data_IF_893497297766
#
_entry.id   IF_893497297766
#
_cell.length_a   1.000
_cell.length_b   1.000
_cell.length_c   1.000
_cell.angle_alpha   90.00
_cell.angle_beta   90.00
_cell.angle_gamma   90.00
#
_symmetry.space_group_name_H-M   'P 1'
#
loop_
_entity.id
_entity.type
_entity.pdbx_description
1 polymer ?
#
# COMPACT_ATOMS: atom_id res chain seq x y z
N UNK A 1 1.77 -16.36 -12.71
CA UNK A 1 3.11 -15.33 -12.60
C UNK A 1 2.30 -13.77 -12.58
N UNK A 2 3.29 -12.77 -11.83
CA UNK A 2 3.47 -11.73 -12.34
C UNK A 2 4.75 -11.13 -12.25
N UNK A 3 3.50 -9.52 -12.87
CA UNK A 3 4.99 -8.72 -13.00
C UNK A 3 5.39 -7.77 -11.56
N UNK A 4 7.02 -7.86 -11.62
CA UNK A 4 7.69 -6.94 -10.42
C UNK A 4 9.22 -6.37 -11.23
N UNK A 5 8.82 -4.80 -9.89
CA UNK A 5 9.94 -4.14 -10.65
C UNK A 5 11.30 -4.60 -9.45
N UNK A 6 12.47 -4.23 -10.15
CA UNK A 6 13.40 -4.90 -9.01
C UNK A 6 14.13 -3.18 -8.54
N UNK A 7 14.25 -2.91 -7.16
CA UNK A 7 15.24 -2.25 -6.97
C UNK A 7 16.22 -1.89 -5.87
N UNK A 8 17.50 -1.56 -6.18
CA UNK A 8 18.58 -1.99 -5.37
C UNK A 8 19.04 -0.35 -4.65
N UNK A 9 19.63 -0.83 -3.18
CA UNK A 9 20.73 0.41 -2.84
C UNK A 9 21.80 0.25 -2.99
N UNK A 10 22.42 1.09 -2.55
CA UNK A 10 23.98 1.58 -2.73
C UNK A 10 24.87 0.28 -2.07
N UNK A 11 24.20 -0.28 -1.13
CA UNK A 11 24.36 -1.38 -0.06
C UNK A 11 24.23 -2.82 -0.44
N UNK A 12 23.81 -2.76 -1.78
CA UNK A 12 23.90 -4.07 -2.07
C UNK A 12 21.91 -4.79 -1.81
N UNK A 13 21.37 -4.18 -1.06
CA UNK A 13 20.06 -4.69 -1.13
C UNK A 13 19.00 -4.58 -1.90
N UNK A 14 18.56 -6.06 -2.07
CA UNK A 14 17.42 -6.02 -3.64
C UNK A 14 16.07 -5.77 -3.07
N UNK A 15 14.91 -4.77 -3.15
CA UNK A 15 13.70 -5.32 -3.28
C UNK A 15 12.67 -5.31 -4.74
N UNK A 16 11.97 -6.29 -4.26
CA UNK A 16 10.89 -6.85 -5.38
C UNK A 16 9.34 -5.68 -5.14
N UNK A 17 8.79 -4.97 -6.39
CA UNK A 17 7.88 -4.33 -5.98
C UNK A 17 6.91 -4.99 -6.80
N UNK A 18 5.92 -5.45 -6.54
CA UNK A 18 4.55 -6.23 -7.20
C UNK A 18 3.86 -4.92 -7.84
N UNK A 19 3.72 -4.91 -9.06
CA UNK A 19 3.03 -4.31 -10.19
C UNK A 19 0.96 -4.72 -10.27
N UNK A 20 0.42 -3.42 -10.06
CA UNK A 20 -0.88 -3.52 -9.90
C UNK A 20 -1.50 -4.01 -8.21
N UNK A 21 -2.01 -4.45 -8.20
CA UNK A 21 -2.92 -4.59 -7.09
C UNK A 21 -1.99 -5.34 -5.50
N UNK A 22 -2.33 -4.55 -4.64
CA UNK A 22 -2.22 -4.61 -3.25
C UNK A 22 -2.91 -5.21 -2.02
N UNK A 23 -2.80 -6.38 -1.91
CA UNK A 23 -3.70 -6.78 -0.65
C UNK A 23 -3.61 -6.64 0.41
N UNK A 24 -1.87 -6.37 0.44
CA UNK A 24 -1.40 -5.88 1.92
C UNK A 24 -2.10 -4.65 1.76
N UNK A 25 -2.07 -3.16 0.83
CA UNK A 25 -2.76 -1.78 0.81
C UNK A 25 -4.18 -2.07 1.50
N UNK A 26 -4.69 -2.75 1.03
CA UNK A 26 -6.44 -2.40 0.53
C UNK A 26 -6.83 -3.35 2.48
N UNK A 27 -6.53 -3.87 2.84
CA UNK A 27 -6.56 -4.90 3.85
C UNK A 27 -6.42 -3.96 5.39
N UNK A 28 -5.29 -3.31 5.39
CA UNK A 28 -4.53 -2.87 6.36
C UNK A 28 -3.97 -1.46 6.11
N UNK A 29 -4.54 -0.84 5.13
CA UNK A 29 -4.44 0.42 4.84
C UNK A 29 -3.29 1.50 5.45
N UNK A 30 -3.84 1.85 7.08
CA UNK A 30 -2.77 2.75 7.17
C UNK A 30 -0.97 1.76 7.90
N UNK A 31 -1.67 0.65 8.92
CA UNK A 31 -0.75 -0.69 8.97
C UNK A 31 0.17 -0.67 8.14
N UNK A 32 -0.20 -1.15 7.00
CA UNK A 32 0.64 -1.10 5.73
C UNK A 32 1.54 0.05 5.73
N UNK A 33 0.68 0.97 5.34
CA UNK A 33 1.80 2.40 4.94
C UNK A 33 2.56 2.55 5.98
N UNK A 34 2.96 2.58 7.33
CA UNK A 34 3.71 2.06 8.79
C UNK A 34 5.07 1.40 8.08
N UNK A 35 4.53 0.06 7.85
CA UNK A 35 5.43 -1.10 8.13
C UNK A 35 6.29 -1.06 6.89
N UNK A 36 5.67 0.13 5.72
CA UNK A 36 6.27 0.50 3.94
C UNK A 36 7.29 1.60 4.75
N UNK A 37 7.30 2.17 5.92
CA UNK A 37 7.81 3.54 6.21
C UNK A 37 7.24 4.95 5.37
N UNK A 38 6.16 4.44 4.70
CA UNK A 38 5.07 5.59 3.60
C UNK A 38 4.77 7.09 4.58
N UNK A 39 5.50 7.39 5.16
CA UNK A 39 5.14 8.58 6.24
C UNK A 39 4.05 9.32 5.48
N UNK A 40 3.53 10.00 4.73
CA UNK A 40 2.89 10.56 4.01
C UNK A 40 1.63 9.66 3.61
N UNK A 41 1.46 8.91 3.30
CA UNK A 41 0.36 7.79 2.87
C UNK A 41 -0.28 7.85 4.63
N UNK A 42 0.57 7.22 5.48
CA UNK A 42 0.22 6.83 7.02
C UNK A 42 -0.69 7.89 7.49
N UNK A 43 -0.14 9.21 7.55
CA UNK A 43 -0.93 10.36 8.19
C UNK A 43 -1.91 10.91 7.30
N UNK A 44 -2.03 10.72 6.19
CA UNK A 44 -3.34 10.84 5.65
C UNK A 44 -4.31 9.76 5.66
N UNK A 45 -3.89 8.94 5.53
CA UNK A 45 -4.82 7.55 5.83
C UNK A 45 -5.41 7.71 7.43
N UNK A 46 -4.78 7.58 8.36
CA UNK A 46 -5.08 8.20 9.84
C UNK A 46 -5.88 9.70 9.99
N UNK A 47 -5.23 10.71 9.35
CA UNK A 47 -6.21 11.45 9.36
C UNK A 47 -7.97 11.21 9.16
N UNK A 48 -7.95 10.68 7.63
CA UNK A 48 -9.05 10.16 7.16
C UNK A 48 -9.72 9.57 7.93
N UNK A 49 -9.25 8.78 8.19
CA UNK A 49 -10.49 7.73 9.43
C UNK A 49 -10.56 8.05 11.02
N UNK A 50 -9.92 9.15 11.36
CA UNK A 50 -9.75 10.35 12.60
C UNK A 50 -10.85 11.11 12.12
N UNK A 51 -11.21 11.75 10.91
CA UNK A 51 -12.45 12.41 10.52
C UNK A 51 -13.44 11.82 10.66
N UNK A 52 -14.02 10.69 9.36
CA UNK A 52 -14.48 9.98 9.68
C UNK A 52 -15.41 9.41 11.23
N UNK A 53 -14.66 8.84 11.72
CA UNK A 53 -14.82 8.43 13.41
C UNK A 53 -15.36 10.09 14.33
N UNK A 54 -15.01 10.65 14.00
CA UNK A 54 -15.19 11.73 14.66
C UNK A 54 -17.03 12.47 14.23
N UNK A 55 -16.46 12.68 12.69
CA UNK A 55 -18.04 12.57 12.16
C UNK A 55 -19.46 11.93 12.41
N UNK A 56 -18.94 10.32 13.02
CA UNK A 56 -19.52 9.41 13.34
C UNK A 56 -20.23 9.79 14.56
N UNK A 57 -19.19 9.77 15.54
CA UNK A 57 -19.48 10.49 17.16
C UNK A 57 -20.52 11.73 17.11
N UNK A 58 -19.91 12.78 16.28
CA UNK A 58 -20.86 14.10 16.26
C UNK A 58 -22.24 13.33 15.89
N UNK A 59 -22.34 12.71 14.77
CA UNK A 59 -23.80 12.70 14.24
C UNK A 59 -24.30 11.30 15.57
N UNK A 60 -24.22 10.95 15.79
CA UNK A 60 -24.87 9.86 17.07
C UNK A 60 -24.98 10.99 18.00
N UNK A 61 -24.21 11.87 18.71
CA UNK A 61 -24.53 12.65 19.63
C UNK A 61 -25.77 13.87 19.74
N UNK A 62 -26.23 13.93 18.06
CA UNK A 62 -27.12 15.25 18.07
C UNK A 62 -28.47 14.29 17.90
N UNK A 63 -28.31 12.88 17.48
CA UNK A 63 -30.25 12.57 16.78
C UNK A 63 -30.40 11.83 18.18
N UNK A 64 -31.78 12.40 18.19
CA UNK A 64 -32.86 12.06 18.81
C UNK A 64 -32.94 10.53 19.21
N UNK A 65 -33.87 9.77 20.34
CA UNK A 65 -33.56 8.19 20.42
C UNK A 65 -34.52 7.41 18.88
N UNK A 66 -35.67 7.90 19.06
CA UNK A 66 -36.26 7.58 18.10
C UNK A 66 -35.59 8.01 16.55
N UNK A 67 -35.57 9.13 16.24
CA UNK A 67 -34.38 9.11 14.90
C UNK A 67 -32.93 8.35 14.84
N UNK A 68 -32.70 8.12 16.13
CA UNK A 68 -31.17 7.27 16.38
C UNK A 68 -31.16 6.50 15.60
N UNK A 69 -32.42 5.17 15.53
CA UNK A 69 -31.62 3.93 15.24
C UNK A 69 -31.71 3.96 13.62
N UNK A 70 -32.60 4.15 12.80
CA UNK A 70 -32.45 4.24 11.09
C UNK A 70 -31.38 5.38 10.68
N UNK A 71 -31.57 6.37 11.62
CA UNK A 71 -30.04 7.44 10.75
C UNK A 71 -28.75 6.54 11.46
N UNK A 72 -28.39 5.98 12.49
CA UNK A 72 -27.35 5.06 12.45
C UNK A 72 -26.95 3.87 11.78
N UNK A 73 -27.97 2.86 11.20
CA UNK A 73 -27.92 2.20 10.23
C UNK A 73 -27.52 2.82 8.88
N UNK A 74 -27.90 3.99 8.32
CA UNK A 74 -27.80 4.77 7.35
C UNK A 74 -26.46 5.10 7.22
N UNK A 75 -25.73 5.63 8.52
CA UNK A 75 -24.56 6.65 8.24
C UNK A 75 -23.44 5.04 8.74
N UNK A 76 -23.91 4.21 9.34
CA UNK A 76 -23.16 3.23 9.40
C UNK A 76 -22.43 2.74 7.64
N UNK A 77 -23.74 2.68 7.20
CA UNK A 77 -23.56 2.08 5.91
C UNK A 77 -22.80 3.34 4.65
N UNK A 78 -23.03 4.27 4.87
CA UNK A 78 -22.20 5.09 4.31
C UNK A 78 -20.56 5.44 4.53
N UNK A 79 -20.72 5.38 5.70
CA UNK A 79 -19.29 5.32 6.26
C UNK A 79 -18.55 3.60 5.58
N UNK A 80 -19.17 2.98 5.74
CA UNK A 80 -18.75 1.51 5.60
C UNK A 80 -18.04 2.21 3.86
N UNK A 81 -19.44 2.79 2.98
CA UNK A 81 -18.68 2.26 1.67
C UNK A 81 -17.56 3.62 1.18
N UNK A 82 -17.15 4.46 2.42
CA UNK A 82 -16.13 5.32 1.70
C UNK A 82 -15.24 4.85 2.60
N UNK A 83 -15.27 3.94 3.50
CA UNK A 83 -13.64 2.99 3.76
C UNK A 83 -13.26 2.15 2.80
N UNK A 84 -14.70 1.56 2.59
CA UNK A 84 -14.43 0.17 1.61
C UNK A 84 -13.86 1.35 -0.04
N UNK A 85 -14.35 2.27 -0.19
CA UNK A 85 -13.73 2.78 -1.19
C UNK A 85 -11.69 3.16 -1.47
N UNK A 86 -11.70 4.15 0.18
CA UNK A 86 -10.86 4.41 0.53
C UNK A 86 -9.81 3.48 0.49
N UNK A 87 -10.21 1.92 0.99
CA UNK A 87 -9.78 0.82 0.85
C UNK A 87 -9.26 0.22 -0.62
N UNK A 88 -9.99 0.52 -1.54
CA UNK A 88 -9.52 -0.09 -2.80
C UNK A 88 -8.61 1.02 -3.36
N UNK A 89 -8.89 2.32 -3.38
CA UNK A 89 -8.09 3.52 -3.97
C UNK A 89 -6.43 3.00 -3.32
N UNK A 90 -6.28 2.19 -2.18
CA UNK A 90 -5.27 1.84 -1.38
C UNK A 90 -4.64 0.64 -2.42
N UNK A 91 -5.80 -0.19 -2.27
CA UNK A 91 -5.04 -1.51 -3.05
C UNK A 91 -4.70 -1.16 -4.58
N UNK A 92 -5.68 -0.08 -5.47
CA UNK A 92 -4.88 0.15 -6.66
C UNK A 92 -3.38 0.67 -6.39
N UNK A 93 -3.65 1.77 -5.45
CA UNK A 93 -2.09 2.64 -5.77
C UNK A 93 -0.86 1.98 -5.10
N UNK A 94 -1.28 1.54 -3.72
CA UNK A 94 -0.16 1.54 -2.50
C UNK A 94 1.12 1.11 -3.26
N UNK A 95 1.02 0.24 -3.92
CA UNK A 95 2.28 -0.46 -4.50
C UNK A 95 3.53 0.25 -4.97
N UNK A 96 2.14 1.36 -6.35
CA UNK A 96 2.85 2.65 -6.65
C UNK A 96 3.80 3.58 -5.49
N UNK A 97 2.92 3.93 -4.87
CA UNK A 97 3.12 5.22 -3.15
C UNK A 97 4.47 4.12 -3.19
N UNK A 98 4.52 2.72 -2.60
CA UNK A 98 5.67 2.48 -2.39
C UNK A 98 6.93 2.67 -2.88
N UNK A 99 6.54 1.96 -4.58
CA UNK A 99 7.87 1.96 -5.34
C UNK A 99 8.09 3.39 -5.13
N UNK A 100 7.46 4.60 -5.06
CA UNK A 100 7.86 5.72 -5.55
C UNK A 100 8.94 6.37 -3.91
N UNK A 101 8.51 5.72 -3.12
CA UNK A 101 9.14 5.90 -1.69
C UNK A 101 10.39 5.20 -1.81
N UNK A 102 10.50 4.32 -2.54
CA UNK A 102 11.84 3.58 -2.12
C UNK A 102 13.10 4.65 -2.78
N UNK A 103 12.58 5.58 -3.75
CA UNK A 103 13.40 6.78 -4.21
C UNK A 103 14.36 7.64 -2.95
N UNK A 104 13.34 8.05 -2.40
CA UNK A 104 13.18 8.53 -1.22
C UNK A 104 14.42 8.06 -0.24
N UNK A 105 14.30 6.56 0.06
CA UNK A 105 14.84 5.48 0.95
C UNK A 105 16.59 5.18 0.38
N UNK A 106 16.75 5.63 -0.68
CA UNK A 106 17.90 5.97 -1.73
C UNK A 106 18.08 4.37 -2.33
N UNK A 107 16.78 4.05 -2.87
CA UNK A 107 16.81 2.45 -3.31
C UNK A 107 16.39 3.08 -5.06
N UNK A 108 17.09 2.28 -6.48
CA UNK A 108 17.11 2.69 -7.81
C UNK A 108 16.42 1.58 -8.59
N UNK A 109 15.84 1.85 -9.34
CA UNK A 109 15.18 1.37 -10.03
C UNK A 109 16.17 0.35 -11.30
N UNK A 110 16.05 -0.51 -11.47
CA UNK A 110 17.13 -1.46 -12.22
C UNK A 110 16.34 -2.34 -13.29
N UNK A 111 15.34 -2.75 -13.27
CA UNK A 111 14.92 -3.83 -14.22
C UNK A 111 13.28 -4.48 -13.68
N UNK A 112 12.37 -4.71 -14.63
CA UNK A 112 10.97 -5.32 -14.63
C UNK A 112 11.44 -6.99 -14.76
N UNK A 113 10.87 -7.68 -14.12
CA UNK A 113 10.96 -9.38 -14.36
C UNK A 113 9.67 -9.61 -13.65
N UNK A 114 9.15 -10.79 -14.24
CA UNK A 114 8.36 -11.68 -14.35
C UNK A 114 8.24 -12.78 -13.35
N UNK A 115 8.20 -13.00 -12.19
CA UNK A 115 8.31 -14.25 -11.04
C UNK A 115 6.58 -14.45 -10.49
N UNK A 116 6.50 -15.74 -9.91
CA UNK A 116 5.39 -16.26 -9.00
C UNK A 116 5.62 -15.42 -7.61
N UNK A 117 6.79 -15.18 -7.49
CA UNK A 117 6.81 -14.47 -5.94
C UNK A 117 7.99 -13.03 -5.61
N UNK A 118 7.76 -12.31 -4.46
CA UNK A 118 9.16 -11.18 -4.82
C UNK A 118 10.56 -12.03 -4.81
N UNK A 119 10.35 -12.86 -3.58
CA UNK A 119 11.68 -13.36 -3.30
C UNK A 119 12.47 -14.20 -4.53
N UNK A 120 11.51 -14.98 -5.62
CA UNK A 120 12.21 -15.47 -7.21
C UNK A 120 12.39 -14.38 -7.91
N UNK A 121 11.35 -13.51 -7.95
CA UNK A 121 12.00 -11.92 -8.74
C UNK A 121 13.37 -11.54 -8.17
N UNK A 122 14.21 -11.79 -6.84
CA UNK A 122 15.11 -11.20 -6.40
C UNK A 122 16.27 -12.10 -7.20
N UNK A 123 15.65 -13.47 -6.61
CA UNK A 123 16.54 -14.24 -7.27
C UNK A 123 17.33 -14.80 -8.58
N UNK A 124 16.20 -14.24 -9.40
CA UNK A 124 16.13 -14.06 -10.73
C UNK A 124 17.28 -12.97 -11.29
N UNK A 125 17.09 -12.09 -10.61
CA UNK A 125 17.78 -10.73 -10.79
C UNK A 125 19.13 -11.28 -10.56
N UNK A 126 19.66 -11.51 -9.38
CA UNK A 126 21.18 -11.65 -8.97
C UNK A 126 21.69 -12.51 -9.89
N UNK A 127 20.58 -14.08 -9.89
CA UNK A 127 21.28 -14.78 -11.06
C UNK A 127 21.85 -14.29 -12.70
N UNK A 128 20.90 -13.05 -12.90
CA UNK A 128 21.19 -13.02 -14.24
C UNK A 128 22.17 -11.60 -13.82
N UNK A 129 22.73 -11.03 -12.82
CA UNK A 129 23.58 -10.06 -12.53
C UNK A 129 25.12 -10.76 -12.50
N UNK A 130 25.27 -12.08 -12.15
CA UNK A 130 26.19 -12.66 -12.05
C UNK A 130 26.74 -13.90 -12.89
N UNK A 131 25.90 -14.20 -14.01
CA UNK A 131 26.27 -14.63 -15.00
C UNK A 131 27.05 -13.44 -16.23
N UNK A 132 26.24 -11.99 -16.17
CA UNK A 132 26.64 -11.11 -16.94
C UNK A 132 27.92 -10.42 -16.37
N UNK A 133 27.71 -10.67 -14.97
CA UNK A 133 29.71 -10.60 -14.98
C UNK A 133 30.83 -11.03 -15.16
N UNK A 134 30.62 -12.67 -15.30
CA UNK A 134 31.64 -13.38 -15.84
C UNK A 134 31.46 -13.35 -16.89
N UNK A 135 30.45 -12.81 -17.76
CA UNK A 135 31.16 -12.92 -19.20
C UNK A 135 31.48 -11.59 -20.28
N UNK A 136 31.60 -10.99 -19.10
CA UNK A 136 32.63 -9.57 -18.96
C UNK A 136 34.39 -9.81 -18.82
N UNK A 137 34.84 -10.59 -17.73
CA UNK A 137 36.40 -10.78 -17.06
C UNK A 137 36.42 -11.44 -17.82
#
# INVERSE_FOLDING_TARGET
>A
MKVYRIHADSQGNYVAVKQGWSWSAFGLTCLWAVSKKIWKVSTVSMGIFLVLAVLAFVASAITSEAAMQLSHDLLFIYVGYLVLGFSILMGLNGNQWYEKNLSTQGYTYQKMLVAENAKQAVELYVKQSNENTLFVA
#
